data_IF_593704934893
#
_entry.id   IF_593704934893
#
_cell.length_a   1.000
_cell.length_b   1.000
_cell.length_c   1.000
_cell.angle_alpha   90.00
_cell.angle_beta   90.00
_cell.angle_gamma   90.00
#
_symmetry.space_group_name_H-M   'P 1'
#
loop_
_entity.id
_entity.type
_entity.pdbx_description
1 polymer ?
#
# COMPACT_ATOMS: atom_id res chain seq x y z
N UNK A 1 -9.59 9.55 12.77
CA UNK A 1 -10.95 10.23 12.48
C UNK A 1 -11.22 10.09 10.82
N UNK A 2 -12.08 8.99 10.75
CA UNK A 2 -12.34 9.09 9.01
C UNK A 2 -13.21 9.63 8.66
N UNK A 3 -13.78 10.95 8.57
CA UNK A 3 -14.05 11.92 8.39
C UNK A 3 -13.26 12.74 8.05
N UNK A 4 -12.23 13.29 8.47
CA UNK A 4 -11.55 14.73 8.15
C UNK A 4 -10.71 14.62 7.31
N UNK A 5 -10.62 15.92 6.49
CA UNK A 5 -10.06 16.06 5.39
C UNK A 5 -8.51 15.60 5.48
N UNK A 6 -7.52 15.39 4.41
CA UNK A 6 -6.32 14.92 4.80
C UNK A 6 -5.50 16.19 5.20
N UNK A 7 -5.65 17.62 5.02
CA UNK A 7 -5.38 18.85 5.43
C UNK A 7 -5.82 19.29 6.70
N UNK A 8 -6.95 18.54 7.16
CA UNK A 8 -7.01 18.83 8.59
C UNK A 8 -6.17 17.77 9.63
N UNK A 9 -6.23 16.80 9.09
CA UNK A 9 -5.20 15.50 9.53
C UNK A 9 -3.84 16.67 9.61
N UNK A 10 -3.03 16.79 8.58
CA UNK A 10 -1.57 17.44 8.67
C UNK A 10 -1.68 18.51 9.88
N UNK A 11 -2.81 19.44 10.19
CA UNK A 11 -2.97 20.39 10.79
C UNK A 11 -3.20 20.52 12.19
N UNK A 12 -3.60 19.07 12.58
CA UNK A 12 -4.59 18.67 13.85
C UNK A 12 -2.78 17.77 14.39
N UNK A 13 -1.94 17.35 13.85
CA UNK A 13 -1.01 16.55 13.92
C UNK A 13 0.22 17.36 14.25
N UNK A 14 0.26 18.48 13.25
CA UNK A 14 1.55 19.73 13.52
C UNK A 14 0.84 20.41 14.76
N UNK A 15 -0.08 20.53 15.09
CA UNK A 15 -0.62 21.12 16.25
C UNK A 15 -0.19 20.25 17.60
N UNK A 16 -0.54 18.91 17.91
CA UNK A 16 -0.50 18.02 18.46
C UNK A 16 1.56 17.95 19.09
N UNK A 17 2.17 18.47 18.18
CA UNK A 17 3.89 18.32 17.86
C UNK A 17 3.99 17.05 16.92
N UNK A 18 3.76 16.55 16.59
CA UNK A 18 4.27 15.89 15.61
C UNK A 18 4.79 16.01 14.60
N UNK A 19 5.67 15.77 14.01
CA UNK A 19 6.20 16.14 12.63
C UNK A 19 6.71 14.69 11.46
N UNK A 20 6.19 14.18 11.68
CA UNK A 20 5.99 12.34 10.61
C UNK A 20 4.84 11.98 10.93
N UNK A 21 4.14 11.60 9.76
CA UNK A 21 2.48 10.86 9.13
C UNK A 21 2.77 9.78 7.96
N UNK A 22 2.16 8.70 8.09
CA UNK A 22 1.79 7.87 7.23
C UNK A 22 0.79 8.61 6.59
N UNK A 23 0.48 8.17 4.69
CA UNK A 23 -0.13 8.54 4.21
C UNK A 23 -1.19 7.73 3.71
N UNK A 24 -2.73 7.25 4.03
CA UNK A 24 -3.20 6.19 3.72
C UNK A 24 -4.37 6.73 2.25
N UNK A 25 -4.02 5.92 1.24
CA UNK A 25 -4.39 6.39 -0.12
C UNK A 25 -5.57 5.11 0.00
N UNK A 26 -5.79 3.98 0.88
CA UNK A 26 -6.96 3.41 0.65
C UNK A 26 -8.10 3.92 1.22
N UNK A 27 -7.88 4.80 2.40
CA UNK A 27 -8.82 5.46 3.01
C UNK A 27 -8.91 6.68 1.87
N UNK A 28 -8.78 7.24 1.26
CA UNK A 28 -8.98 8.33 0.36
C UNK A 28 -9.60 7.77 -1.03
N UNK A 29 -9.88 6.73 -1.52
CA UNK A 29 -10.66 5.82 -2.31
C UNK A 29 -11.95 5.86 -1.75
N UNK A 30 -11.82 4.74 -0.53
CA UNK A 30 -13.27 4.51 0.42
C UNK A 30 -14.11 5.62 0.13
N UNK A 31 -13.28 7.07 0.73
CA UNK A 31 -14.15 8.29 0.71
C UNK A 31 -14.69 9.01 -0.56
N UNK A 32 -14.14 8.51 -1.36
CA UNK A 32 -13.81 9.33 -2.90
C UNK A 32 -13.16 10.70 -2.59
N UNK A 33 -12.26 11.13 -1.81
CA UNK A 33 -11.30 12.19 -1.46
C UNK A 33 -11.26 12.69 -3.30
N UNK A 34 -10.55 13.43 -3.58
CA UNK A 34 -9.56 14.40 -4.84
C UNK A 34 -8.96 13.63 -5.66
N UNK A 35 -8.30 12.85 -4.47
CA UNK A 35 -7.68 11.53 -5.23
C UNK A 35 -8.48 10.64 -6.33
N UNK A 36 -9.42 10.07 -6.11
CA UNK A 36 -10.08 9.12 -7.38
C UNK A 36 -10.61 10.34 -8.72
N UNK A 37 -10.56 11.56 -8.30
CA UNK A 37 -10.83 12.71 -9.68
C UNK A 37 -9.69 12.71 -10.39
N UNK A 38 -9.88 14.00 -11.68
CA UNK A 38 -8.93 14.00 -12.38
C UNK A 38 -8.31 15.71 -11.71
N UNK A 39 -8.78 15.71 -10.72
CA UNK A 39 -8.31 16.74 -10.05
C UNK A 39 -6.82 16.33 -8.57
N UNK A 40 -6.67 15.25 -9.05
CA UNK A 40 -5.81 14.33 -7.62
C UNK A 40 -4.17 15.54 -7.74
N UNK A 41 -3.73 15.84 -8.88
CA UNK A 41 -2.58 16.14 -8.68
C UNK A 41 -2.48 17.71 -8.29
N UNK A 42 -3.68 18.60 -8.15
CA UNK A 42 -4.04 19.53 -7.52
C UNK A 42 -3.99 19.28 -6.10
N UNK A 43 -4.88 18.15 -6.19
CA UNK A 43 -5.07 18.31 -4.48
C UNK A 43 -3.85 17.64 -3.83
N UNK A 44 -2.47 16.75 -4.31
CA UNK A 44 -1.77 16.60 -3.53
C UNK A 44 -0.99 17.26 -3.42
N UNK A 45 -0.37 18.27 -4.36
CA UNK A 45 0.46 19.34 -4.09
C UNK A 45 0.09 20.17 -3.19
N UNK A 46 -1.36 20.55 -3.33
CA UNK A 46 -2.26 21.29 -1.81
C UNK A 46 -1.87 20.71 -0.78
N UNK A 47 -1.89 19.58 -0.33
CA UNK A 47 -1.00 18.62 0.36
C UNK A 47 0.17 18.93 1.31
N UNK A 48 0.57 18.76 -0.30
CA UNK A 48 2.64 18.71 -0.10
C UNK A 48 2.62 20.27 0.49
N UNK A 49 2.07 21.63 0.19
CA UNK A 49 2.60 22.61 0.23
C UNK A 49 2.24 22.96 2.16
N UNK A 50 0.83 22.62 2.28
CA UNK A 50 0.57 22.41 3.43
C UNK A 50 1.28 21.82 3.96
N UNK A 51 1.81 20.86 4.31
CA UNK A 51 2.82 19.60 5.28
C UNK A 51 4.18 20.42 5.38
N UNK A 52 4.31 21.26 4.06
CA UNK A 52 6.06 22.27 4.24
C UNK A 52 5.63 22.84 5.13
N UNK A 53 4.81 23.92 4.84
CA UNK A 53 4.49 24.70 5.98
C UNK A 53 4.25 24.60 7.64
N UNK A 54 3.81 23.42 7.81
CA UNK A 54 3.53 22.99 8.85
C UNK A 54 4.79 22.15 9.29
N UNK A 55 5.62 21.80 8.72
CA UNK A 55 6.66 21.13 9.06
C UNK A 55 6.49 19.43 9.70
N UNK A 56 5.59 19.05 9.14
CA UNK A 56 4.95 17.60 8.68
C UNK A 56 5.59 16.93 7.83
N UNK A 57 6.43 16.01 7.77
CA UNK A 57 7.29 14.77 6.59
C UNK A 57 6.62 13.78 6.95
N UNK A 58 6.11 12.66 5.22
CA UNK A 58 5.30 11.94 5.57
C UNK A 58 6.64 11.01 5.40
N UNK A 59 6.29 9.78 6.24
CA UNK A 59 7.74 8.61 6.17
C UNK A 59 7.58 7.53 5.26
N UNK A 60 6.30 7.35 5.12
CA UNK A 60 5.77 6.40 4.40
C UNK A 60 4.24 6.32 3.46
N UNK A 61 4.04 5.97 2.83
CA UNK A 61 2.59 5.60 2.68
C UNK A 61 2.26 4.43 2.33
N UNK A 62 0.33 4.27 2.31
CA UNK A 62 0.08 2.69 2.25
C UNK A 62 -1.08 2.53 0.76
N UNK A 63 -0.50 2.03 -0.14
CA UNK A 63 -1.45 2.84 -1.31
C UNK A 63 -2.99 1.84 -1.34
N UNK A 64 -3.59 2.25 -1.90
CA UNK A 64 -4.69 1.36 -2.32
C UNK A 64 -4.61 -0.03 -2.58
N UNK A 65 -5.44 -0.63 -1.76
CA UNK A 65 -5.31 -2.13 -1.73
C UNK A 65 -6.44 -2.80 -1.85
N UNK A 66 -6.06 -4.01 -2.02
CA UNK A 66 -7.62 -5.14 -2.74
C UNK A 66 -7.46 -6.58 -3.03
N UNK A 67 -7.91 -7.39 -3.14
CA UNK A 67 -7.61 -8.76 -3.43
C UNK A 67 -7.43 -8.90 -5.09
N UNK A 68 -6.48 -8.41 -5.31
CA UNK A 68 -5.92 -8.42 -7.27
C UNK A 68 -6.49 -10.01 -7.52
N UNK A 69 -5.56 -11.04 -6.46
CA UNK A 69 -6.04 -12.53 -7.13
C UNK A 69 -7.47 -13.12 -7.12
N UNK A 70 -8.41 -12.65 -6.80
CA UNK A 70 -9.99 -12.34 -6.74
C UNK A 70 -10.27 -12.51 -8.23
N UNK A 71 -10.54 -13.32 -9.02
CA UNK A 71 -10.96 -13.36 -10.33
C UNK A 71 -12.39 -12.11 -10.55
N UNK A 72 -13.30 -12.46 -9.31
CA UNK A 72 -14.06 -11.97 -9.12
C UNK A 72 -14.25 -10.18 -8.56
N UNK A 73 -12.82 -9.31 -8.78
CA UNK A 73 -12.86 -8.39 -7.88
C UNK A 73 -13.51 -7.38 -9.22
N UNK A 74 -14.50 -6.56 -8.65
CA UNK A 74 -15.05 -5.72 -9.42
C UNK A 74 -14.25 -4.18 -9.34
N UNK A 75 -14.07 -3.87 -10.67
CA UNK A 75 -13.74 -2.54 -10.96
C UNK A 75 -12.34 -3.06 -10.74
N UNK A 76 -11.48 -3.96 -11.18
CA UNK A 76 -9.89 -4.33 -11.05
C UNK A 76 -9.19 -3.16 -11.53
N UNK A 77 -9.51 -3.00 -12.77
CA UNK A 77 -8.68 -1.23 -13.64
C UNK A 77 -8.95 -0.45 -13.18
N UNK A 78 -9.88 0.03 -12.54
CA UNK A 78 -9.71 1.45 -11.66
C UNK A 78 -9.40 1.34 -10.65
N UNK A 79 -9.13 0.23 -9.80
CA UNK A 79 -8.18 -0.24 -8.20
C UNK A 79 -6.67 -0.11 -8.64
N UNK A 80 -6.20 -1.20 -10.05
CA UNK A 80 -4.96 -0.80 -10.61
C UNK A 80 -4.43 0.55 -10.81
N UNK A 81 -5.29 1.41 -11.50
CA UNK A 81 -5.13 2.59 -11.57
C UNK A 81 -4.77 3.78 -10.07
N UNK A 82 -5.61 2.99 -9.21
CA UNK A 82 -5.19 3.95 -7.80
C UNK A 82 -4.06 3.10 -7.04
N UNK A 83 -3.74 2.03 -7.27
CA UNK A 83 -2.44 1.73 -6.83
C UNK A 83 -1.38 2.22 -7.24
N UNK A 84 -1.25 2.55 -8.49
CA UNK A 84 -0.17 3.38 -9.64
C UNK A 84 -0.31 4.68 -9.21
N UNK A 85 -1.40 5.39 -9.07
CA UNK A 85 -1.70 6.82 -8.67
C UNK A 85 -1.44 6.74 -7.41
N UNK A 86 -1.26 5.97 -6.17
CA UNK A 86 -0.59 6.07 -5.02
C UNK A 86 0.65 6.25 -4.68
N UNK A 87 1.54 5.49 -5.61
CA UNK A 87 2.73 5.66 -6.03
C UNK A 87 3.53 6.93 -6.64
N UNK A 88 2.20 8.09 -7.32
CA UNK A 88 2.69 9.09 -8.02
C UNK A 88 2.63 9.98 -6.97
N UNK A 89 1.49 9.76 -6.28
CA UNK A 89 1.13 10.54 -5.12
C UNK A 89 2.65 10.66 -4.06
N UNK A 90 2.68 9.33 -3.75
CA UNK A 90 3.81 9.16 -2.36
C UNK A 90 4.69 9.88 -3.13
N UNK A 91 5.26 9.64 -4.44
CA UNK A 91 6.52 10.24 -4.95
C UNK A 91 6.88 12.04 -4.31
N UNK A 92 5.61 12.48 -4.77
CA UNK A 92 5.17 13.93 -5.04
C UNK A 92 5.20 14.66 -3.78
N UNK A 93 5.15 13.51 -2.84
CA UNK A 93 5.15 13.77 -1.61
C UNK A 93 6.33 13.78 -0.88
N UNK A 94 7.39 13.37 -1.58
CA UNK A 94 8.78 12.67 -1.26
C UNK A 94 9.21 11.61 -0.36
N UNK A 95 7.73 10.49 -0.32
CA UNK A 95 7.80 9.45 0.47
C UNK A 95 8.73 8.31 -0.48
N UNK A 96 9.58 7.63 0.49
CA UNK A 96 10.73 6.88 -0.28
C UNK A 96 9.95 5.43 -0.34
N UNK A 97 9.07 4.85 0.41
CA UNK A 97 8.44 3.70 0.51
C UNK A 97 6.44 3.52 0.72
N UNK A 98 6.60 3.07 -0.14
CA UNK A 98 5.03 2.29 -0.11
C UNK A 98 4.48 1.15 0.10
N UNK A 99 3.31 1.36 1.07
CA UNK A 99 3.15 -0.46 1.59
C UNK A 99 2.14 -0.89 0.69
N UNK A 100 2.25 -1.70 0.32
CA UNK A 100 1.43 -2.77 -0.73
C UNK A 100 1.00 -4.18 0.03
N UNK A 101 -0.35 -4.57 0.12
CA UNK A 101 -0.63 -5.73 0.26
C UNK A 101 -0.61 -6.80 -0.43
N UNK A 102 -0.07 -7.71 -0.29
CA UNK A 102 -0.24 -9.44 -1.10
C UNK A 102 -1.83 -9.43 -1.44
N UNK A 103 -1.84 -10.33 -2.86
CA UNK A 103 -3.30 -11.17 -3.03
C UNK A 103 -3.06 -12.22 -2.31
N UNK A 104 -4.52 -12.98 -2.62
CA UNK A 104 -4.44 -14.08 -2.21
C UNK A 104 -5.67 -14.85 -3.10
N UNK A 105 -5.26 -16.37 -3.98
CA UNK A 105 -5.83 -16.97 -4.51
C UNK A 105 -6.90 -17.63 -4.05
N UNK A 106 -7.87 -17.09 -3.38
CA UNK A 106 -8.88 -18.05 -2.29
C UNK A 106 -9.32 -19.37 -3.35
N UNK A 107 -9.66 -19.26 -4.50
CA UNK A 107 -10.00 -20.44 -5.12
C UNK A 107 -9.20 -21.11 -5.39
N UNK A 108 -7.61 -21.29 -5.32
CA UNK A 108 -6.79 -22.00 -5.55
C UNK A 108 -6.84 -23.48 -4.73
N UNK A 109 -6.93 -24.62 -5.34
CA UNK A 109 -6.09 -25.64 -3.96
C UNK A 109 -5.06 -25.75 -3.14
N UNK A 110 -4.13 -24.74 -4.37
CA UNK A 110 -2.53 -25.00 -4.07
C UNK A 110 -2.38 -23.47 -3.55
N UNK A 111 -3.46 -22.83 -2.81
CA UNK A 111 -3.89 -21.25 -1.97
C UNK A 111 -2.05 -20.79 -2.51
N UNK A 112 -1.16 -21.13 -1.63
CA UNK A 112 -0.04 -20.48 -1.22
C UNK A 112 1.15 -20.32 -2.45
N UNK A 113 1.01 -21.22 -3.29
CA UNK A 113 1.96 -21.55 -4.42
C UNK A 113 1.49 -20.11 -5.64
N UNK A 114 -0.36 -20.57 -5.65
CA UNK A 114 -0.69 -20.06 -6.98
C UNK A 114 -0.68 -18.52 -6.72
N UNK A 115 -0.90 -18.34 -5.21
CA UNK A 115 -0.86 -16.88 -4.73
C UNK A 115 0.56 -15.82 -5.07
N UNK A 116 1.34 -17.04 -4.63
CA UNK A 116 2.96 -16.39 -4.61
C UNK A 116 3.10 -16.44 -6.22
N UNK A 117 2.73 -17.26 -7.21
CA UNK A 117 3.07 -16.83 -8.87
C UNK A 117 2.37 -15.38 -9.02
N UNK A 118 0.73 -15.50 -8.54
CA UNK A 118 0.22 -14.18 -9.25
C UNK A 118 0.42 -13.18 -8.69
N UNK A 119 0.83 -12.96 -6.78
CA UNK A 119 1.87 -11.74 -6.79
C UNK A 119 3.45 -11.50 -7.64
N UNK A 120 3.60 -12.21 -7.71
CA UNK A 120 5.08 -12.13 -8.73
C UNK A 120 4.59 -11.56 -10.33
N UNK A 121 4.11 -11.85 -11.01
CA UNK A 121 3.45 -11.58 -11.89
C UNK A 121 2.72 -9.87 -11.72
N UNK A 122 2.06 -9.79 -10.69
CA UNK A 122 1.52 -8.66 -10.29
C UNK A 122 2.52 -7.46 -9.59
N UNK A 123 3.51 -7.84 -9.08
CA UNK A 123 4.34 -6.67 -8.68
C UNK A 123 5.74 -6.46 -9.54
N UNK A 124 5.70 -7.17 -10.34
CA UNK A 124 6.39 -6.51 -11.69
C UNK A 124 6.62 -5.25 -12.36
N UNK A 125 4.84 -5.00 -12.78
CA UNK A 125 4.97 -3.90 -13.37
C UNK A 125 4.66 -2.70 -12.31
N UNK A 126 3.92 -2.96 -11.46
CA UNK A 126 4.11 -2.25 -9.69
C UNK A 126 5.43 -1.75 -9.91
N UNK A 127 6.46 -2.41 -9.59
CA UNK A 127 7.98 -2.54 -8.96
C UNK A 127 8.86 -1.15 -10.20
N UNK A 128 8.11 -1.81 -11.47
CA UNK A 128 8.78 -1.22 -12.51
C UNK A 128 8.21 0.57 -12.36
N UNK A 129 7.18 0.55 -12.09
CA UNK A 129 6.61 2.36 -12.27
C UNK A 129 7.04 2.90 -10.96
N UNK A 130 6.83 2.29 -9.83
CA UNK A 130 7.51 3.02 -8.61
C UNK A 130 9.03 3.32 -8.69
N UNK A 131 9.99 2.45 -9.31
CA UNK A 131 11.57 2.66 -9.98
C UNK A 131 11.46 3.86 -10.52
N UNK A 132 10.40 3.74 -11.48
CA UNK A 132 10.59 5.27 -12.41
C UNK A 132 9.99 6.87 -11.70
N UNK A 133 9.77 6.33 -10.31
CA UNK A 133 9.03 7.53 -9.95
C UNK A 133 10.27 7.92 -8.06
N UNK A 134 11.48 7.07 -7.96
CA UNK A 134 12.12 7.21 -7.42
C UNK A 134 11.78 6.35 -6.01
N UNK A 135 10.42 5.85 -5.81
CA UNK A 135 9.61 4.68 -4.96
C UNK A 135 9.93 3.82 -4.51
N UNK A 136 10.42 2.87 -3.23
CA UNK A 136 10.53 1.63 -3.34
C UNK A 136 8.79 1.32 -2.92
N UNK A 137 8.62 -0.30 -2.85
CA UNK A 137 7.57 -0.71 -2.65
C UNK A 137 7.78 -1.69 -1.66
N UNK A 138 7.01 -1.76 -0.14
CA UNK A 138 7.26 -2.75 1.13
C UNK A 138 5.67 -3.51 0.76
N UNK A 139 6.08 -5.04 0.76
CA UNK A 139 5.08 -5.56 0.97
C UNK A 139 4.77 -5.99 2.71
N UNK A 140 3.90 -6.25 2.79
CA UNK A 140 3.06 -6.10 4.46
C UNK A 140 2.99 -7.52 4.91
N UNK A 141 3.18 -8.02 5.76
CA UNK A 141 2.64 -9.12 6.71
C UNK A 141 1.51 -8.85 6.99
N UNK A 142 0.26 -10.05 6.14
CA UNK A 142 -1.16 -9.92 6.26
C UNK A 142 -1.53 -10.44 7.99
N UNK A 143 -2.79 -10.44 7.98
CA UNK A 143 -3.26 -10.95 9.44
C UNK A 143 -4.43 -11.44 8.83
N UNK A 144 -5.17 -13.20 9.53
CA UNK A 144 -6.39 -13.57 9.33
C UNK A 144 -7.07 -14.09 10.54
N UNK A 145 -7.97 -13.68 10.80
CA UNK A 145 -8.95 -14.35 12.02
C UNK A 145 -9.59 -16.00 11.76
N UNK A 146 -9.15 -16.55 10.16
CA UNK A 146 -9.74 -17.43 10.19
C UNK A 146 -8.39 -18.42 10.10
N UNK A 147 -8.75 -19.38 11.36
CA UNK A 147 -7.31 -20.46 11.86
C UNK A 147 -7.76 -21.65 10.52
N UNK A 148 -8.93 -21.70 9.45
CA UNK A 148 -9.14 -22.63 8.70
C UNK A 148 -8.44 -22.49 7.38
N UNK A 149 -8.19 -23.65 6.56
CA UNK A 149 -7.31 -24.01 5.35
C UNK A 149 -7.13 -22.96 4.59
N UNK A 150 -7.32 -21.64 4.15
CA UNK A 150 -7.60 -20.96 3.63
C UNK A 150 -7.89 -19.61 4.37
N UNK A 151 -6.48 -19.46 4.82
CA UNK A 151 -5.72 -17.77 5.17
C UNK A 151 -5.54 -16.90 4.23
N UNK A 152 -5.56 -15.56 4.15
CA UNK A 152 -4.54 -14.82 4.05
C UNK A 152 -3.34 -15.49 3.39
N UNK A 153 -2.86 -15.08 2.13
CA UNK A 153 -1.03 -15.32 2.16
C UNK A 153 -0.61 -14.09 2.85
N UNK A 154 1.29 -14.53 3.07
CA UNK A 154 1.99 -13.92 3.65
C UNK A 154 1.54 -13.29 4.70
N UNK A 155 0.68 -13.97 5.37
CA UNK A 155 0.31 -13.96 7.18
C UNK A 155 1.58 -14.54 8.11
N UNK A 156 2.60 -15.52 6.94
CA UNK A 156 3.95 -15.85 7.79
C UNK A 156 4.56 -14.68 7.37
N UNK A 157 6.13 -15.14 8.16
CA UNK A 157 7.57 -14.39 7.74
C UNK A 157 7.99 -15.21 6.81
N UNK A 158 7.94 -16.65 6.89
CA UNK A 158 8.28 -17.32 5.65
C UNK A 158 7.91 -17.19 4.35
N UNK A 159 6.31 -16.88 4.01
CA UNK A 159 5.78 -16.61 2.86
C UNK A 159 5.96 -15.27 2.85
N UNK A 160 6.18 -14.15 3.17
CA UNK A 160 6.57 -13.35 3.00
C UNK A 160 7.96 -12.65 2.34
N UNK A 161 8.84 -13.52 3.12
CA UNK A 161 10.51 -13.64 3.34
C UNK A 161 10.65 -14.16 1.58
N UNK A 162 9.76 -15.33 1.28
CA UNK A 162 10.14 -15.72 -0.10
C UNK A 162 9.31 -15.47 -1.24
N UNK A 163 8.45 -14.67 -1.00
CA UNK A 163 7.77 -13.32 -1.99
C UNK A 163 9.08 -12.68 -2.10
N UNK A 164 9.52 -11.90 -1.54
CA UNK A 164 10.51 -10.62 -1.11
C UNK A 164 11.56 -10.70 -2.09
N UNK A 165 12.05 -11.96 -1.45
CA UNK A 165 13.45 -12.51 -2.30
C UNK A 165 13.70 -12.68 -3.46
N UNK A 166 12.36 -13.60 -3.91
CA UNK A 166 11.84 -14.14 -4.83
C UNK A 166 12.03 -12.68 -6.05
N UNK A 167 11.39 -11.41 -6.19
CA UNK A 167 10.83 -10.29 -6.40
C UNK A 167 12.74 -9.57 -6.22
N UNK A 168 13.12 -9.82 -5.49
CA UNK A 168 14.57 -9.05 -5.41
C UNK A 168 15.79 -9.23 -6.07
N UNK A 169 15.41 -10.74 -6.46
CA UNK A 169 16.29 -10.98 -7.66
C UNK A 169 16.33 -10.47 -9.15
N UNK A 170 14.80 -9.53 -9.23
CA UNK A 170 14.74 -8.89 -10.54
C UNK A 170 14.80 -7.56 -10.30
N UNK A 171 14.47 -6.83 -8.65
CA UNK A 171 14.30 -5.46 -8.30
C UNK A 171 14.49 -4.99 -7.36
N UNK A 172 15.35 -3.97 -6.80
CA UNK A 172 16.16 -3.55 -5.88
C UNK A 172 15.26 -2.38 -4.69
N UNK A 173 14.16 -2.15 -5.59
CA UNK A 173 13.48 -1.32 -4.70
C UNK A 173 11.87 -2.19 -4.14
N UNK A 174 12.19 -3.00 -3.96
CA UNK A 174 11.31 -4.12 -2.82
C UNK A 174 11.68 -4.32 -1.48
N UNK A 175 10.97 -4.22 -0.76
CA UNK A 175 11.05 -4.91 0.43
C UNK A 175 9.99 -5.04 1.65
N UNK A 176 9.84 -5.50 2.83
CA UNK A 176 9.02 -5.62 3.70
C UNK A 176 8.76 -4.79 4.51
N UNK A 177 7.34 -4.44 4.85
CA UNK A 177 6.56 -4.12 5.95
C UNK A 177 6.17 -5.07 7.07
N UNK A 178 6.98 -4.75 8.39
CA UNK A 178 6.80 -5.75 9.11
C UNK A 178 5.53 -5.26 10.22
N UNK A 179 4.51 -5.58 10.11
CA UNK A 179 3.36 -4.93 10.77
C UNK A 179 3.23 -5.80 12.01
N UNK A 180 3.64 -5.58 13.58
CA UNK A 180 3.57 -6.47 14.26
C UNK A 180 2.26 -6.55 14.96
N UNK A 181 1.21 -5.64 14.99
CA UNK A 181 -0.20 -5.95 15.38
C UNK A 181 -0.65 -7.57 14.28
N UNK A 182 -0.50 -7.36 13.22
CA UNK A 182 -0.72 -8.62 12.21
C UNK A 182 -0.03 -9.54 12.95
N UNK A 183 1.39 -9.26 13.24
CA UNK A 183 2.00 -11.01 13.64
C UNK A 183 1.55 -11.33 14.87
N UNK A 184 1.01 -10.33 15.64
CA UNK A 184 0.65 -10.94 17.22
C UNK A 184 -0.61 -11.44 16.54
N UNK A 185 -1.12 -10.85 16.28
CA UNK A 185 -3.01 -11.50 15.41
C UNK A 185 -2.65 -13.04 15.49
N UNK A 186 -1.50 -13.01 14.68
CA UNK A 186 -1.23 -14.35 13.90
C UNK A 186 -0.64 -15.62 14.98
N UNK A 187 -0.49 -15.47 16.44
CA UNK A 187 0.16 -16.37 16.91
C UNK A 187 -1.01 -17.22 18.03
#
# INVERSE_FOLDING_TARGET
>A
NVKAKIQDSVSLCAEAGYRVMDMNFFDCTTFKLPFVTDEWEKWIYDIKDLAEKKQIEFSQAHANFYNFCDPNAENKEFLDRMVLRSIDCASILGVKWVVIHAGTDFESPMLVKDSKEKNIEYFKPVLEHAASKNVGIAIENLWDLNIAPRRRYTTTAEELVDLVDTLSTEYNNVGICWDFEHADIMK
#
